data_IF_324655742641
#
_entry.id   IF_324655742641
#
_cell.length_a   1.000
_cell.length_b   1.000
_cell.length_c   1.000
_cell.angle_alpha   90.00
_cell.angle_beta   90.00
_cell.angle_gamma   90.00
#
_symmetry.space_group_name_H-M   'P 1'
#
loop_
_entity.id
_entity.type
_entity.pdbx_description
1 polymer ?
#
# COMPACT_ATOMS: atom_id res chain seq x y z
N UNK A 1 -4.38 24.50 -0.31
CA UNK A 1 -3.56 23.37 -0.09
C UNK A 1 -4.94 22.54 1.05
N UNK A 2 -4.92 21.45 0.86
CA UNK A 2 -5.68 20.75 1.56
C UNK A 2 -5.35 19.74 2.94
N UNK A 3 -5.75 20.42 4.08
CA UNK A 3 -5.38 19.90 5.38
C UNK A 3 -5.37 18.23 5.47
N UNK A 4 -4.19 17.39 5.16
CA UNK A 4 -4.29 16.24 5.08
C UNK A 4 -4.42 15.54 6.51
N UNK A 5 -4.03 16.01 7.50
CA UNK A 5 -4.25 15.43 9.20
C UNK A 5 -5.63 15.77 9.76
N UNK A 6 -6.52 16.14 9.17
CA UNK A 6 -7.90 16.83 9.64
C UNK A 6 -8.69 16.44 8.76
N UNK A 7 -10.36 15.78 8.98
CA UNK A 7 -11.57 15.81 8.48
C UNK A 7 -12.45 17.14 7.61
N UNK A 8 -12.49 16.38 6.80
CA UNK A 8 -13.23 17.88 5.76
C UNK A 8 -13.38 18.81 6.19
N UNK A 9 -14.44 18.63 7.14
CA UNK A 9 -14.93 19.43 8.01
C UNK A 9 -13.80 20.73 9.10
N UNK A 10 -12.52 19.56 9.36
CA UNK A 10 -11.85 20.44 10.07
C UNK A 10 -12.15 20.25 11.42
N UNK A 11 -12.72 19.55 11.85
CA UNK A 11 -13.06 19.69 13.59
C UNK A 11 -12.75 18.41 13.83
N UNK A 12 -11.80 17.73 13.57
CA UNK A 12 -11.35 16.76 13.98
C UNK A 12 -10.32 16.13 12.96
N UNK A 13 -9.03 15.46 14.29
CA UNK A 13 -7.84 14.90 13.38
C UNK A 13 -8.34 13.59 12.46
N UNK A 14 -7.30 13.11 11.17
CA UNK A 14 -7.18 12.38 10.68
C UNK A 14 -6.99 11.11 11.83
N UNK A 15 -8.31 10.19 11.79
CA UNK A 15 -8.11 8.82 12.66
C UNK A 15 -7.66 9.13 14.36
N UNK A 16 -8.64 10.22 14.63
CA UNK A 16 -8.47 10.31 16.32
C UNK A 16 -9.07 9.69 17.13
N UNK A 17 -9.43 8.28 17.23
CA UNK A 17 -10.13 7.38 18.02
C UNK A 17 -9.35 7.00 19.18
N UNK A 18 -9.66 5.98 19.58
CA UNK A 18 -8.95 5.33 20.91
C UNK A 18 -7.88 5.44 20.84
N UNK A 19 -7.75 5.89 22.39
CA UNK A 19 -5.95 5.89 22.10
C UNK A 19 -5.08 5.13 22.81
N UNK A 20 -4.25 5.00 22.02
CA UNK A 20 -3.20 3.64 21.90
C UNK A 20 -3.13 2.76 20.48
N UNK A 21 -4.36 3.35 19.53
CA UNK A 21 -4.62 2.48 18.65
C UNK A 21 -4.82 3.96 17.66
N UNK A 22 -4.97 5.46 17.15
CA UNK A 22 -4.70 6.43 16.90
C UNK A 22 -3.63 6.81 16.03
N UNK A 23 -4.09 7.07 14.58
CA UNK A 23 -2.35 7.57 13.80
C UNK A 23 -1.63 8.77 14.34
N UNK A 24 -2.28 9.47 15.60
CA UNK A 24 -1.46 10.85 16.11
C UNK A 24 -0.52 10.31 17.50
N UNK A 25 -0.89 8.78 17.60
CA UNK A 25 0.25 8.26 18.85
C UNK A 25 1.75 8.17 18.66
N UNK A 26 2.86 8.27 19.55
CA UNK A 26 3.62 7.21 18.92
C UNK A 26 3.67 5.98 19.44
N UNK A 27 2.93 5.17 18.22
CA UNK A 27 2.88 3.60 18.90
C UNK A 27 4.31 2.96 18.13
N UNK A 28 4.61 2.26 19.01
CA UNK A 28 5.65 0.76 18.51
C UNK A 28 5.40 -0.47 19.24
N UNK A 29 5.40 -1.27 18.55
CA UNK A 29 5.92 -1.56 17.10
C UNK A 29 4.86 -1.54 16.45
N UNK A 30 5.00 -0.93 15.09
CA UNK A 30 3.92 -1.04 13.88
C UNK A 30 3.04 -2.08 14.23
N UNK A 31 1.89 -2.32 14.51
CA UNK A 31 0.78 -3.81 13.95
C UNK A 31 0.96 -3.55 12.72
N UNK A 32 1.78 -4.74 12.15
CA UNK A 32 2.12 -5.29 10.40
C UNK A 32 0.89 -5.86 10.29
N UNK A 33 -0.58 -5.60 9.61
CA UNK A 33 -1.55 -5.90 8.63
C UNK A 33 -0.76 -6.33 7.91
N UNK A 34 0.00 -7.10 7.39
CA UNK A 34 0.43 -8.23 6.85
C UNK A 34 0.84 -7.32 5.16
N UNK A 35 2.25 -6.06 4.57
CA UNK A 35 2.08 -5.37 3.56
C UNK A 35 2.15 -6.28 2.22
N UNK A 36 1.57 -6.06 1.54
CA UNK A 36 1.49 -6.51 0.59
C UNK A 36 3.11 -6.28 -0.02
N UNK A 37 3.48 -7.00 -1.55
CA UNK A 37 4.55 -6.60 -2.00
C UNK A 37 4.67 -5.36 -2.64
N UNK A 38 3.74 -4.75 -3.27
CA UNK A 38 3.47 -3.81 -4.39
C UNK A 38 3.61 -2.53 -3.79
N UNK A 39 2.76 -2.53 -2.20
CA UNK A 39 3.38 -1.29 -1.24
C UNK A 39 4.61 -1.22 -0.89
N UNK A 40 5.58 -2.42 -0.57
CA UNK A 40 6.75 -2.18 -0.18
C UNK A 40 7.84 -1.64 -1.20
N UNK A 41 7.47 -2.46 -2.63
CA UNK A 41 8.41 -1.75 -4.21
C UNK A 41 7.87 -0.73 -4.38
N UNK A 42 6.67 -0.08 -3.97
CA UNK A 42 6.21 1.57 -4.20
C UNK A 42 6.38 1.98 -3.40
N UNK A 43 6.66 1.98 -1.79
CA UNK A 43 7.86 3.07 -0.70
C UNK A 43 9.10 3.25 -1.51
N UNK A 44 10.39 1.94 -1.58
CA UNK A 44 11.21 1.71 -2.02
C UNK A 44 11.70 2.45 -3.13
N UNK A 45 10.86 2.32 -4.25
CA UNK A 45 10.86 3.62 -5.50
C UNK A 45 10.26 5.13 -5.21
N UNK A 46 9.36 5.54 -4.39
CA UNK A 46 9.70 6.54 -4.01
C UNK A 46 10.92 6.82 -3.28
N UNK A 47 11.18 6.35 -2.39
CA UNK A 47 12.43 6.73 -1.42
C UNK A 47 13.80 6.85 -2.47
N UNK A 48 13.84 6.41 -4.07
CA UNK A 48 14.72 6.46 -4.59
C UNK A 48 15.87 5.40 -4.72
N UNK A 49 15.02 4.42 -4.07
CA UNK A 49 16.03 3.15 -4.30
C UNK A 49 15.13 1.94 -5.51
N UNK A 50 14.24 2.38 -6.25
CA UNK A 50 13.54 1.82 -7.52
C UNK A 50 14.71 1.17 -8.40
N UNK A 51 15.29 1.56 -8.85
CA UNK A 51 16.36 1.19 -9.70
C UNK A 51 17.63 0.62 -9.15
N UNK A 52 17.95 0.50 -7.29
CA UNK A 52 18.63 -0.61 -7.08
C UNK A 52 19.03 -1.52 -7.60
N UNK A 53 20.16 -2.28 -8.04
CA UNK A 53 20.10 -3.71 -8.41
C UNK A 53 19.25 -4.40 -7.48
N UNK A 54 19.01 -4.56 -5.87
CA UNK A 54 19.03 -5.35 -4.85
C UNK A 54 17.21 -5.43 -5.27
N UNK A 55 16.61 -4.45 -5.75
CA UNK A 55 15.25 -5.01 -6.51
C UNK A 55 14.69 -5.48 -7.58
N UNK A 56 15.83 -5.69 -8.04
CA UNK A 56 15.43 -6.93 -9.53
C UNK A 56 14.40 -8.10 -8.98
N UNK A 57 15.15 -8.48 -7.98
CA UNK A 57 14.19 -9.90 -7.67
C UNK A 57 12.24 -9.61 -7.40
N UNK A 58 12.54 -8.60 -6.53
CA UNK A 58 11.43 -7.62 -6.22
C UNK A 58 9.94 -7.30 -7.55
N UNK A 59 10.99 -6.62 -8.35
CA UNK A 59 10.42 -6.97 -9.81
C UNK A 59 9.80 -7.60 -10.28
N UNK A 60 10.58 -8.80 -10.72
CA UNK A 60 10.06 -9.97 -11.11
C UNK A 60 9.20 -10.31 -10.66
N UNK A 61 9.11 -10.70 -9.07
CA UNK A 61 8.18 -11.09 -8.30
C UNK A 61 6.91 -10.34 -9.11
N UNK A 62 6.99 -8.76 -9.17
CA UNK A 62 5.63 -8.10 -8.80
C UNK A 62 5.36 -8.23 -10.50
N UNK A 63 6.33 -8.55 -11.33
CA UNK A 63 5.81 -9.13 -12.98
C UNK A 63 5.33 -10.43 -13.25
N UNK A 64 5.22 -11.21 -12.54
CA UNK A 64 5.06 -12.70 -12.62
C UNK A 64 3.49 -12.92 -11.92
N UNK A 65 2.93 -11.84 -11.02
CA UNK A 65 1.71 -11.76 -10.48
C UNK A 65 0.67 -10.65 -11.09
N UNK A 66 1.37 -9.98 -12.44
CA UNK A 66 0.27 -9.62 -13.67
C UNK A 66 -0.64 -10.64 -14.40
N UNK A 67 -1.56 -10.48 -14.31
CA UNK A 67 -2.86 -10.50 -15.61
C UNK A 67 -2.23 -10.52 -16.97
N UNK A 68 -3.28 -11.06 -17.79
CA UNK A 68 -2.97 -10.57 -19.22
C UNK A 68 -3.07 -8.79 -19.67
N UNK A 69 -4.12 -8.55 -18.19
CA UNK A 69 -3.84 -6.78 -19.03
C UNK A 69 -2.99 -5.98 -17.98
N UNK A 70 -2.00 -6.07 -17.20
CA UNK A 70 -1.34 -6.06 -16.53
C UNK A 70 -2.02 -5.26 -14.71
N UNK A 71 -3.23 -5.83 -14.72
CA UNK A 71 -3.61 -5.79 -13.72
C UNK A 71 -2.71 -7.13 -12.25
N UNK A 72 -3.17 -6.29 -10.94
CA UNK A 72 -2.26 -7.50 -9.72
C UNK A 72 -3.57 -8.25 -8.90
N UNK A 73 -3.67 -9.61 -9.14
CA UNK A 73 -4.59 -10.68 -8.43
C UNK A 73 -4.51 -10.18 -6.45
N UNK A 74 -5.28 -9.94 -6.06
CA UNK A 74 -5.62 -10.48 -4.82
C UNK A 74 -4.84 -11.76 -4.31
N UNK A 75 -3.82 -11.94 -3.35
CA UNK A 75 -3.37 -13.07 -2.96
C UNK A 75 -3.78 -13.53 -1.76
N UNK A 76 -4.01 -12.90 -0.47
CA UNK A 76 -4.44 -12.83 0.70
C UNK A 76 -5.25 -11.18 1.58
N UNK A 77 -5.96 -11.20 2.12
CA UNK A 77 -6.52 -10.46 2.78
C UNK A 77 -7.11 -10.74 4.51
N UNK A 78 -7.51 -10.24 5.13
CA UNK A 78 -7.94 -10.44 6.05
C UNK A 78 -9.45 -11.20 6.14
N UNK A 79 -9.50 -12.10 7.42
CA UNK A 79 -10.89 -13.08 7.49
C UNK A 79 -12.19 -11.74 8.17
N UNK A 80 -11.79 -10.68 8.57
CA UNK A 80 -12.73 -9.83 8.91
C UNK A 80 -12.27 -8.55 8.71
N UNK A 81 -12.77 -7.83 7.73
CA UNK A 81 -12.64 -6.33 7.34
C UNK A 81 -13.63 -5.70 7.42
N UNK A 82 -13.23 -4.45 7.39
CA UNK A 82 -14.49 -3.56 7.73
C UNK A 82 -15.07 -2.77 6.98
N UNK A 83 -14.79 -2.85 5.46
CA UNK A 83 -15.50 -2.92 4.11
C UNK A 83 -14.35 -3.73 2.87
N UNK A 84 -15.02 -3.80 1.81
CA UNK A 84 -14.41 -4.77 0.98
C UNK A 84 -13.32 -4.30 0.50
N UNK A 85 -12.49 -5.32 0.60
CA UNK A 85 -10.96 -4.60 -0.21
C UNK A 85 -11.15 -5.19 -1.36
N UNK A 86 -11.99 -6.12 -1.92
CA UNK A 86 -11.93 -6.97 -2.96
C UNK A 86 -11.95 -8.81 -2.92
N UNK A 87 -11.76 -9.95 -3.35
CA UNK A 87 -11.84 -10.97 -3.42
C UNK A 87 -10.30 -11.51 -3.70
N UNK A 88 -10.01 -13.04 -2.98
CA UNK A 88 -8.53 -13.71 -3.20
C UNK A 88 -8.79 -14.51 -4.77
N UNK A 89 -7.80 -14.47 -5.47
CA UNK A 89 -7.36 -14.72 -6.98
C UNK A 89 -8.36 -13.39 -7.77
N UNK A 90 -8.92 -12.38 -7.54
CA UNK A 90 -9.43 -11.96 -8.33
C UNK A 90 -8.89 -10.18 -8.70
N UNK A 91 -8.65 -9.59 -9.66
CA UNK A 91 -8.07 -8.42 -10.02
C UNK A 91 -7.94 -7.57 -9.13
N UNK A 92 -7.20 -6.59 -8.22
CA UNK A 92 -7.38 -5.84 -7.27
C UNK A 92 -7.24 -4.59 -7.49
N UNK A 93 -7.80 -3.44 -7.52
CA UNK A 93 -7.35 -1.83 -8.04
C UNK A 93 -6.66 -1.66 -6.87
N UNK A 94 -5.93 -1.67 -5.85
CA UNK A 94 -5.21 -1.43 -4.66
C UNK A 94 -4.03 -1.51 -5.13
N UNK A 95 -3.90 -3.24 -5.40
CA UNK A 95 -2.62 -3.91 -5.61
C UNK A 95 -1.86 -3.31 -7.22
N UNK A 96 -2.84 -3.48 -8.12
CA UNK A 96 -2.60 -2.56 -9.39
C UNK A 96 -2.30 -1.20 -9.64
N UNK A 97 -2.75 -0.44 -8.60
CA UNK A 97 -2.49 0.96 -8.11
C UNK A 97 -1.21 1.52 -7.75
N UNK A 98 -0.69 0.37 -6.52
CA UNK A 98 0.82 0.65 -5.59
C UNK A 98 1.59 0.02 -6.78
N UNK A 99 1.41 -0.96 -8.17
CA UNK A 99 2.48 -1.25 -8.49
C UNK A 99 2.85 -0.37 -9.97
N UNK A 100 1.53 0.29 -10.42
CA UNK A 100 1.86 1.12 -11.34
C UNK A 100 2.50 2.85 -10.40
N UNK A 101 1.67 3.34 -9.26
CA UNK A 101 2.85 3.67 -8.72
C UNK A 101 4.13 3.57 -8.39
N UNK A 102 4.41 2.42 -8.15
CA UNK A 102 6.12 2.27 -8.11
C UNK A 102 6.88 1.80 -9.25
N UNK A 103 6.41 1.55 -10.57
CA UNK A 103 7.10 1.53 -11.72
C UNK A 103 7.17 3.43 -12.17
N UNK A 104 6.07 4.30 -11.78
CA UNK A 104 6.14 5.52 -11.87
C UNK A 104 7.59 6.16 -11.27
N UNK A 105 8.01 5.61 -10.12
CA UNK A 105 8.68 6.49 -9.23
C UNK A 105 10.27 5.12 -9.12
N UNK A 106 10.00 4.37 -10.19
CA UNK A 106 11.38 3.69 -10.41
C UNK A 106 12.34 4.36 -11.28
N UNK A 107 11.73 5.24 -11.87
CA UNK A 107 12.58 6.06 -12.60
C UNK A 107 12.86 7.62 -12.38
N UNK A 108 11.92 7.90 -11.51
CA UNK A 108 12.15 8.88 -11.25
C UNK A 108 13.41 9.54 -10.38
#
# INVERSE_FOLDING_TARGET
>A
KRDVFYSSDKTSKFDDGRVGWRFVDNFFPVEPMRMGLPLIVSALSILGAGNNPAMEEAWDLLKEKEDKDGRLNLEGTLSKQPCSFGKVGQANKWMTFYSILADKYRKA
#
